data_IF_414359048063
#
_entry.id   IF_414359048063
#
_cell.length_a   1.000
_cell.length_b   1.000
_cell.length_c   1.000
_cell.angle_alpha   90.00
_cell.angle_beta   90.00
_cell.angle_gamma   90.00
#
_symmetry.space_group_name_H-M   'P 1'
#
loop_
_entity.id
_entity.type
_entity.pdbx_description
1 polymer ?
#
# COMPACT_ATOMS: atom_id res chain seq x y z
N UNK A 1 29.35 -5.88 -18.85
CA UNK A 1 29.29 -4.31 -18.76
C UNK A 1 28.67 -4.23 -17.61
N UNK A 2 28.64 -2.89 -16.19
CA UNK A 2 27.79 -2.96 -15.36
C UNK A 2 26.74 -1.90 -15.28
N UNK A 3 25.31 -2.51 -15.34
CA UNK A 3 24.38 -1.68 -15.72
C UNK A 3 24.28 -0.82 -14.50
N UNK A 4 24.38 0.55 -14.97
CA UNK A 4 24.20 1.75 -14.29
C UNK A 4 22.93 1.58 -13.20
N UNK A 5 23.24 2.06 -11.89
CA UNK A 5 21.33 2.03 -11.07
C UNK A 5 20.51 2.29 -11.40
N UNK A 6 19.82 1.88 -11.85
CA UNK A 6 18.39 1.95 -12.10
C UNK A 6 18.09 3.07 -10.91
N UNK A 7 17.42 4.20 -11.22
CA UNK A 7 16.46 5.33 -10.09
C UNK A 7 15.63 4.40 -9.35
N UNK A 8 15.82 4.13 -7.60
CA UNK A 8 14.98 3.55 -7.06
C UNK A 8 13.55 4.20 -7.25
N UNK A 9 12.45 3.71 -7.86
CA UNK A 9 11.27 4.47 -7.98
C UNK A 9 10.80 4.41 -6.34
N UNK A 10 10.28 5.63 -5.39
CA UNK A 10 10.13 5.76 -3.82
C UNK A 10 8.69 6.07 -4.13
N UNK A 11 7.91 5.61 -3.08
CA UNK A 11 6.67 6.33 -2.47
C UNK A 11 6.43 6.52 -1.16
N UNK A 12 6.91 7.75 -0.70
CA UNK A 12 6.69 8.72 0.57
C UNK A 12 5.67 9.16 1.23
N UNK A 13 4.58 9.10 0.06
CA UNK A 13 3.21 9.80 0.65
C UNK A 13 3.70 10.88 1.46
N UNK A 14 4.71 11.48 1.49
CA UNK A 14 4.28 13.10 1.98
C UNK A 14 3.92 13.97 1.63
N UNK A 15 3.89 14.16 0.51
CA UNK A 15 3.22 14.85 0.30
C UNK A 15 1.77 14.93 -0.69
N UNK A 16 1.07 13.89 0.19
CA UNK A 16 -0.49 13.04 -0.51
C UNK A 16 -1.18 13.95 0.96
N UNK A 17 -2.74 13.92 0.73
CA UNK A 17 -3.20 14.55 2.06
C UNK A 17 -3.48 13.70 2.42
N UNK A 18 -3.83 13.59 4.11
CA UNK A 18 -4.79 13.09 4.83
C UNK A 18 -5.92 12.45 4.45
N UNK A 19 -6.32 11.36 4.57
CA UNK A 19 -8.09 10.86 4.71
C UNK A 19 -8.32 10.66 3.62
N UNK A 20 -7.35 10.80 2.51
CA UNK A 20 -7.76 10.47 1.36
C UNK A 20 -6.45 9.34 0.44
N UNK A 21 -6.88 8.62 -0.35
CA UNK A 21 -6.19 7.54 -1.57
C UNK A 21 -5.12 8.64 -1.26
N UNK A 22 -3.61 8.33 -2.20
CA UNK A 22 -2.74 9.09 -2.80
C UNK A 22 -3.20 9.41 -4.56
N UNK A 23 -2.86 10.36 -4.53
CA UNK A 23 -3.23 10.54 -6.57
C UNK A 23 -2.20 9.77 -7.12
N UNK A 24 -2.84 8.60 -8.27
CA UNK A 24 -2.34 7.60 -8.96
C UNK A 24 -2.39 6.09 -8.10
N UNK A 25 -3.23 5.91 -6.95
CA UNK A 25 -3.90 4.84 -6.42
C UNK A 25 -4.96 4.54 -6.70
N UNK A 26 -5.08 3.10 -6.75
CA UNK A 26 -6.36 2.46 -6.52
C UNK A 26 -6.54 1.63 -5.54
N UNK A 27 -7.97 1.46 -4.88
CA UNK A 27 -8.56 0.52 -4.01
C UNK A 27 -9.39 -0.38 -4.56
N UNK A 28 -9.20 -1.72 -4.63
CA UNK A 28 -9.71 -2.85 -5.00
C UNK A 28 -10.12 -3.88 -3.68
N UNK A 29 -10.64 -4.87 -4.04
CA UNK A 29 -10.63 -5.99 -2.87
C UNK A 29 -11.37 -7.16 -4.03
N UNK A 30 -11.30 -8.08 -2.89
CA UNK A 30 -11.86 -9.83 -3.86
C UNK A 30 -13.05 -9.82 -3.08
N UNK A 31 -13.91 -10.57 -3.34
CA UNK A 31 -15.46 -10.83 -2.92
C UNK A 31 -16.62 -9.72 -2.80
N UNK A 32 -17.71 -10.06 -2.26
CA UNK A 32 -18.75 -9.00 -1.97
C UNK A 32 -18.25 -8.38 -0.98
N UNK A 33 -19.49 -7.24 -0.44
CA UNK A 33 -19.49 -6.41 0.80
C UNK A 33 -18.41 -4.96 0.59
N UNK A 34 -19.14 -4.44 1.28
CA UNK A 34 -18.19 -3.15 2.09
C UNK A 34 -17.21 -3.41 2.50
N UNK A 35 -15.78 -2.58 2.56
CA UNK A 35 -14.25 -3.03 2.54
C UNK A 35 -13.80 -2.62 2.02
N UNK A 36 -12.20 -2.52 2.20
CA UNK A 36 -10.66 -1.95 1.44
C UNK A 36 -10.95 -0.84 1.31
N UNK A 37 -11.02 0.01 2.39
CA UNK A 37 -10.69 1.60 2.55
C UNK A 37 -9.37 1.98 2.84
N UNK A 38 -8.56 2.31 2.01
CA UNK A 38 -7.45 2.78 2.00
C UNK A 38 -7.62 4.68 1.79
N UNK A 39 -6.10 5.16 3.00
CA UNK A 39 -6.19 6.48 3.33
C UNK A 39 -4.55 6.34 3.46
N UNK A 40 -4.03 8.19 3.35
CA UNK A 40 -3.33 8.23 4.47
C UNK A 40 -3.53 8.83 5.11
N UNK A 41 -3.09 8.33 6.40
CA UNK A 41 -2.61 8.74 7.78
C UNK A 41 -1.42 8.93 8.20
N UNK A 42 -1.50 10.05 9.31
CA UNK A 42 -0.04 9.69 10.25
C UNK A 42 0.27 8.81 10.90
N UNK A 43 1.52 8.08 10.84
CA UNK A 43 2.17 7.15 12.22
C UNK A 43 3.50 7.89 12.23
N UNK A 44 4.00 8.09 13.34
CA UNK A 44 4.88 8.69 13.60
C UNK A 44 6.20 7.80 14.04
N UNK A 45 5.46 6.50 13.88
CA UNK A 45 6.59 4.97 14.16
C UNK A 45 7.23 4.28 13.03
N UNK A 46 6.80 4.90 11.41
CA UNK A 46 7.42 4.88 9.95
C UNK A 46 8.61 5.26 10.32
N UNK A 47 9.52 4.18 10.10
CA UNK A 47 11.00 5.09 9.76
C UNK A 47 11.68 5.62 8.79
N UNK A 48 10.54 6.00 7.70
CA UNK A 48 10.76 7.00 6.73
C UNK A 48 9.63 7.63 6.11
N UNK A 49 9.31 9.15 6.97
CA UNK A 49 8.67 9.57 6.99
C UNK A 49 7.14 9.68 8.15
N UNK A 50 6.12 10.04 8.62
CA UNK A 50 4.93 10.39 9.24
C UNK A 50 3.84 9.96 8.35
N UNK A 51 3.54 10.34 7.16
CA UNK A 51 2.68 9.73 6.07
C UNK A 51 2.77 8.50 5.74
N UNK A 52 1.76 7.51 6.21
CA UNK A 52 1.69 6.09 5.72
C UNK A 52 0.73 5.77 4.94
N UNK A 53 0.42 4.79 4.06
CA UNK A 53 -0.66 4.63 3.02
C UNK A 53 -1.38 3.20 4.06
N UNK A 54 -2.39 3.60 4.57
CA UNK A 54 -3.12 2.41 5.42
C UNK A 54 -4.54 2.04 5.08
N UNK A 55 -4.65 0.59 5.26
CA UNK A 55 -5.97 -0.46 5.33
C UNK A 55 -6.54 0.58 6.83
N UNK A 56 -8.03 0.36 6.53
CA UNK A 56 -8.55 1.24 7.36
C UNK A 56 -10.25 0.41 7.89
N UNK A 57 -10.40 -0.43 6.62
CA UNK A 57 -11.69 -0.96 7.22
C UNK A 57 -11.40 -1.82 7.75
N UNK A 58 -12.85 -2.22 8.82
CA UNK A 58 -13.01 -3.67 9.30
C UNK A 58 -13.92 -4.40 7.53
N UNK A 59 -12.99 -5.62 7.37
CA UNK A 59 -13.49 -5.77 6.08
C UNK A 59 -14.59 -7.44 6.47
N UNK A 60 -15.24 -8.26 5.54
CA UNK A 60 -15.78 -9.59 5.98
C UNK A 60 -14.25 -10.15 5.93
N UNK A 61 -14.26 -11.93 6.71
CA UNK A 61 -13.56 -12.75 6.87
C UNK A 61 -13.06 -13.34 4.96
N UNK A 62 -14.05 -13.14 4.07
CA UNK A 62 -13.63 -13.76 2.93
C UNK A 62 -13.19 -12.46 1.83
N UNK A 63 -13.02 -11.54 2.19
CA UNK A 63 -12.71 -9.98 0.89
C UNK A 63 -10.91 -10.30 1.80
N UNK A 64 -10.16 -9.85 0.29
CA UNK A 64 -9.03 -9.23 0.49
C UNK A 64 -9.03 -7.69 -0.01
N UNK A 65 -8.46 -7.08 1.05
CA UNK A 65 -8.20 -5.35 0.69
C UNK A 65 -7.06 -5.30 -0.32
N UNK A 66 -6.96 -4.63 -1.65
CA UNK A 66 -5.86 -4.57 -2.68
C UNK A 66 -5.87 -3.02 -2.78
N UNK A 67 -5.07 -2.65 -2.72
CA UNK A 67 -4.82 -1.11 -3.36
C UNK A 67 -3.62 -0.83 -3.89
N UNK A 68 -3.61 -0.74 -4.97
CA UNK A 68 -2.63 -0.77 -6.25
C UNK A 68 -2.03 0.37 -6.66
N UNK A 69 -0.54 1.01 -7.23
CA UNK A 69 -0.44 2.03 -7.58
C UNK A 69 -0.80 1.93 -9.57
N UNK A 70 -1.50 3.01 -9.73
CA UNK A 70 -2.24 2.76 -10.99
C UNK A 70 -0.94 2.61 -12.44
N UNK A 71 0.43 2.80 -12.33
CA UNK A 71 1.12 3.01 -13.16
C UNK A 71 2.07 2.44 -12.73
N UNK A 72 3.10 0.95 -12.95
CA UNK A 72 4.21 1.07 -12.76
C UNK A 72 5.33 0.81 -13.64
N UNK A 73 5.81 1.20 -13.88
CA UNK A 73 6.82 1.44 -15.02
C UNK A 73 8.46 0.29 -15.16
N UNK A 74 8.20 -0.94 -14.00
CA UNK A 74 9.25 -1.90 -14.60
C UNK A 74 7.99 -3.15 -14.42
N UNK A 75 9.12 -4.11 -15.38
CA UNK A 75 8.20 -5.23 -15.64
C UNK A 75 9.16 -5.93 -14.34
N UNK A 76 10.23 -6.45 -14.32
CA UNK A 76 11.06 -7.08 -13.46
C UNK A 76 12.03 -6.65 -12.18
N UNK A 77 12.25 -6.68 -11.47
CA UNK A 77 12.94 -5.78 -10.46
C UNK A 77 12.50 -6.25 -9.01
N UNK A 78 13.26 -5.49 -8.22
CA UNK A 78 13.11 -5.64 -6.67
C UNK A 78 12.28 -4.91 -5.89
N UNK A 79 11.03 -5.40 -5.03
CA UNK A 79 10.41 -4.27 -4.72
C UNK A 79 10.36 -4.42 -2.80
N UNK A 80 10.73 -3.18 -1.85
CA UNK A 80 10.88 -3.04 -0.84
C UNK A 80 9.48 -2.57 -0.13
N UNK A 81 9.17 -2.57 1.23
CA UNK A 81 7.95 -2.27 2.09
C UNK A 81 8.40 -2.04 3.34
N UNK A 82 8.32 -1.02 3.79
CA UNK A 82 8.44 -1.03 5.16
C UNK A 82 6.83 -1.57 5.44
N UNK A 83 6.62 -2.18 6.24
CA UNK A 83 4.83 -3.07 7.26
C UNK A 83 4.47 -2.99 8.16
N UNK A 84 3.58 -2.50 8.28
CA UNK A 84 3.10 -2.68 9.89
C UNK A 84 1.97 -2.76 10.08
N UNK A 85 1.11 -4.16 10.67
CA UNK A 85 0.66 -4.73 11.17
C UNK A 85 0.07 -4.35 12.10
N UNK A 86 -1.29 -3.66 11.99
CA UNK A 86 -1.98 -2.94 13.25
C UNK A 86 -2.80 -3.34 14.33
N UNK A 87 -3.79 -3.78 13.85
CA UNK A 87 -5.27 -4.13 13.84
C UNK A 87 -5.48 -5.71 13.36
N UNK A 88 -6.32 -6.48 13.84
CA UNK A 88 -6.81 -7.88 13.30
C UNK A 88 -7.64 -8.43 13.76
N UNK A 89 -8.84 -9.43 13.71
CA UNK A 89 -9.25 -10.40 13.98
C UNK A 89 -8.86 -11.75 13.55
N UNK A 90 -9.09 -12.21 12.62
CA UNK A 90 -8.71 -13.47 11.80
C UNK A 90 -7.76 -12.74 11.23
N UNK A 91 -7.06 -12.30 10.09
CA UNK A 91 -5.77 -12.21 10.10
C UNK A 91 -5.60 -10.34 9.93
N UNK A 92 -3.98 -10.54 10.91
CA UNK A 92 -3.09 -9.44 11.16
C UNK A 92 -1.94 -9.03 10.22
N UNK A 93 -2.36 -8.89 8.99
CA UNK A 93 -1.34 -8.76 8.15
C UNK A 93 -1.77 -8.73 6.91
N UNK A 94 -0.66 -8.73 6.21
CA UNK A 94 -0.70 -8.04 4.75
C UNK A 94 1.06 -8.61 3.66
N UNK A 95 0.24 -8.21 2.92
CA UNK A 95 1.80 -8.28 1.80
C UNK A 95 1.62 -7.46 0.34
N UNK A 96 2.91 -7.50 -0.26
CA UNK A 96 2.80 -7.00 -1.85
C UNK A 96 2.16 -7.75 -2.66
N UNK A 97 1.67 -6.95 -3.75
CA UNK A 97 1.09 -7.73 -4.94
C UNK A 97 1.78 -7.48 -6.18
N UNK A 98 2.13 -8.06 -7.11
CA UNK A 98 2.21 -7.67 -8.59
C UNK A 98 1.69 -8.04 -9.39
N UNK A 99 2.17 -7.44 -10.67
CA UNK A 99 0.83 -8.07 -11.57
C UNK A 99 -0.31 -8.73 -11.16
N UNK A 100 -0.96 -8.12 -10.69
CA UNK A 100 -2.26 -8.60 -9.94
C UNK A 100 -3.62 -8.19 -11.18
#
# INVERSE_FOLDING_TARGET
MAEAPQKAMQWDFEESALGKLPKGWSADKTGDGEGSVWMIVDDSTAPEGAKVLAQTADSPDQMFNVCVADEMPFKDGEISVSFKAVKGKTDQGGGLVWRY
#
